data_IF_148465790884
#
_entry.id   IF_148465790884
#
_cell.length_a   1.000
_cell.length_b   1.000
_cell.length_c   1.000
_cell.angle_alpha   90.00
_cell.angle_beta   90.00
_cell.angle_gamma   90.00
#
_symmetry.space_group_name_H-M   'P 1'
#
loop_
_entity.id
_entity.type
_entity.pdbx_description
1 polymer ?
#
# COMPACT_ATOMS: atom_id res chain seq x y z
N UNK A 1 -8.80 -8.28 12.56
CA UNK A 1 -7.88 -9.01 12.00
C UNK A 1 -6.69 -9.16 12.30
N UNK A 2 -5.97 -10.44 12.22
CA UNK A 2 -4.85 -11.10 13.12
C UNK A 2 -3.85 -10.83 12.56
N UNK A 3 -2.68 -10.45 12.90
CA UNK A 3 -1.45 -10.91 12.28
C UNK A 3 -0.94 -12.39 13.00
N UNK A 4 -0.63 -12.90 11.70
CA UNK A 4 -0.20 -14.35 12.10
C UNK A 4 1.46 -14.34 12.29
N UNK A 5 1.82 -14.31 11.27
CA UNK A 5 3.47 -14.50 10.95
C UNK A 5 4.44 -13.09 10.40
N UNK A 6 5.17 -13.43 10.46
CA UNK A 6 6.12 -12.34 9.19
C UNK A 6 7.36 -13.41 9.08
N UNK A 7 8.26 -13.30 7.75
CA UNK A 7 9.16 -13.72 7.75
C UNK A 7 10.10 -12.89 6.80
N UNK A 8 11.42 -12.62 7.05
CA UNK A 8 12.44 -11.98 5.95
C UNK A 8 13.55 -13.29 6.05
N UNK A 9 13.99 -12.75 4.42
CA UNK A 9 15.09 -13.80 4.07
C UNK A 9 15.92 -12.98 3.01
N UNK A 10 16.88 -13.54 2.38
CA UNK A 10 18.04 -13.02 1.09
C UNK A 10 17.64 -13.81 0.26
N UNK A 11 18.14 -13.68 -1.09
CA UNK A 11 18.33 -14.74 -2.47
C UNK A 11 19.51 -15.26 -2.35
N UNK A 12 20.52 -14.64 -1.66
CA UNK A 12 21.87 -15.54 -1.57
C UNK A 12 22.61 -15.28 -2.93
N UNK A 13 23.23 -16.05 -3.01
CA UNK A 13 23.89 -15.90 -4.64
C UNK A 13 22.29 -16.33 -5.59
N UNK A 14 22.50 -15.32 -6.32
CA UNK A 14 21.62 -15.17 -7.64
C UNK A 14 22.11 -15.38 -9.25
N UNK A 15 21.48 -15.58 -9.89
CA UNK A 15 22.35 -15.19 -11.45
C UNK A 15 22.99 -13.90 -12.08
N UNK A 16 22.32 -13.24 -11.16
CA UNK A 16 22.58 -11.84 -10.79
C UNK A 16 22.12 -11.28 -9.73
N UNK A 17 22.67 -9.76 -9.16
CA UNK A 17 22.75 -9.18 -8.19
C UNK A 17 21.35 -9.36 -8.12
N UNK A 18 20.73 -8.43 -9.34
CA UNK A 18 18.89 -8.54 -9.58
C UNK A 18 18.48 -9.44 -9.39
N UNK A 19 18.41 -10.55 -9.98
CA UNK A 19 17.63 -11.90 -10.36
C UNK A 19 17.29 -12.57 -9.38
N UNK A 20 15.76 -12.69 -8.80
CA UNK A 20 14.89 -13.26 -7.76
C UNK A 20 15.66 -14.44 -7.67
N UNK A 21 15.57 -15.06 -6.51
CA UNK A 21 15.66 -16.58 -6.34
C UNK A 21 14.46 -17.41 -5.76
N UNK A 22 14.05 -18.71 -7.09
CA UNK A 22 12.77 -19.13 -6.61
C UNK A 22 12.89 -19.59 -4.95
N UNK A 23 14.07 -20.89 -4.75
CA UNK A 23 14.66 -21.79 -3.97
C UNK A 23 14.28 -21.06 -2.53
N UNK A 24 14.87 -19.44 -2.34
CA UNK A 24 14.16 -18.61 -1.08
C UNK A 24 13.25 -18.23 -1.27
N UNK A 25 12.34 -17.93 -2.19
CA UNK A 25 11.14 -17.51 -2.25
C UNK A 25 10.09 -18.62 -1.57
N UNK A 26 10.39 -20.03 -1.90
CA UNK A 26 9.77 -21.00 -1.49
C UNK A 26 10.36 -21.17 -0.06
N UNK A 27 11.51 -21.03 0.22
CA UNK A 27 11.75 -20.71 1.90
C UNK A 27 11.15 -20.28 2.90
N UNK A 28 11.14 -18.71 2.58
CA UNK A 28 10.36 -18.39 3.31
C UNK A 28 8.60 -17.86 3.68
N UNK A 29 8.23 -18.65 2.57
CA UNK A 29 7.01 -18.81 2.66
C UNK A 29 6.41 -19.98 3.51
N UNK A 30 7.50 -20.94 3.17
CA UNK A 30 7.30 -22.09 3.85
C UNK A 30 7.72 -21.72 5.55
N UNK A 31 8.65 -21.16 5.94
CA UNK A 31 8.68 -20.29 7.57
C UNK A 31 7.65 -20.09 7.80
N UNK A 32 6.62 -18.63 7.07
CA UNK A 32 6.07 -18.14 7.41
C UNK A 32 4.36 -18.86 7.43
N UNK A 33 4.26 -20.15 6.97
CA UNK A 33 3.05 -21.13 6.79
C UNK A 33 3.59 -21.55 8.44
N UNK A 34 4.75 -21.98 9.03
CA UNK A 34 5.07 -22.94 10.17
C UNK A 34 4.85 -21.70 11.13
N UNK A 35 5.35 -20.78 11.33
CA UNK A 35 5.15 -19.56 12.50
C UNK A 35 3.54 -18.82 12.46
N UNK A 36 3.34 -19.23 11.22
CA UNK A 36 1.68 -19.20 11.58
C UNK A 36 0.68 -20.14 11.98
N UNK A 37 1.48 -21.24 12.27
CA UNK A 37 1.05 -22.82 12.47
C UNK A 37 -0.50 -22.88 11.44
N UNK A 38 -0.06 -22.51 10.25
CA UNK A 38 -1.21 -23.43 9.35
C UNK A 38 -0.65 -24.23 8.43
N UNK A 39 -1.36 -24.75 7.54
CA UNK A 39 -1.07 -25.61 6.50
C UNK A 39 -1.45 -24.89 5.05
N UNK A 40 -0.76 -25.04 4.01
CA UNK A 40 -0.84 -24.44 3.17
C UNK A 40 -2.06 -24.51 2.47
N UNK A 41 -2.89 -25.35 2.59
CA UNK A 41 -4.45 -25.72 1.99
C UNK A 41 -5.56 -24.85 2.57
N UNK A 42 -5.00 -24.12 4.06
CA UNK A 42 -5.71 -22.85 4.63
C UNK A 42 -4.85 -21.37 4.19
N UNK A 43 -4.37 -21.58 3.18
CA UNK A 43 -4.57 -20.22 2.26
C UNK A 43 -5.43 -19.44 1.04
N UNK A 44 -5.94 -18.71 1.49
CA UNK A 44 -6.78 -18.46 1.57
C UNK A 44 -6.80 -17.60 -0.26
N UNK A 45 -6.18 -16.37 -0.07
CA UNK A 45 -6.00 -14.99 -0.55
C UNK A 45 -4.04 -14.78 -0.61
N UNK A 46 -3.56 -15.22 -2.08
CA UNK A 46 -2.23 -14.47 -2.50
C UNK A 46 -2.00 -13.06 -2.95
N UNK A 47 -1.94 -12.05 -2.05
CA UNK A 47 -1.68 -10.87 -2.98
C UNK A 47 0.52 -11.01 -2.97
N UNK A 48 0.33 -11.43 -4.29
CA UNK A 48 1.72 -11.32 -5.08
C UNK A 48 2.50 -10.19 -5.41
N UNK A 49 4.02 -10.52 -5.15
CA UNK A 49 4.65 -9.09 -5.45
C UNK A 49 4.82 -8.40 -6.98
N UNK A 50 4.51 -9.86 -8.09
CA UNK A 50 3.47 -9.38 -8.85
C UNK A 50 4.08 -8.37 -9.74
N UNK A 51 5.21 -8.09 -10.40
CA UNK A 51 6.01 -7.25 -10.37
C UNK A 51 5.62 -6.81 -12.39
N UNK A 52 4.78 -7.76 -12.97
CA UNK A 52 4.82 -7.70 -14.39
C UNK A 52 6.18 -8.53 -14.73
N UNK A 53 6.97 -8.75 -14.44
CA UNK A 53 8.35 -9.28 -15.10
C UNK A 53 8.20 -10.56 -15.86
N UNK A 54 8.63 -10.70 -17.13
CA UNK A 54 8.44 -12.21 -17.79
C UNK A 54 9.35 -12.87 -17.12
N UNK A 55 10.00 -12.87 -16.39
CA UNK A 55 10.77 -13.39 -16.07
C UNK A 55 10.30 -13.52 -14.18
N UNK A 56 10.15 -12.85 -13.44
CA UNK A 56 9.48 -12.49 -12.16
C UNK A 56 8.60 -13.26 -11.53
N UNK A 57 7.28 -13.39 -12.46
CA UNK A 57 6.43 -13.46 -11.93
C UNK A 57 6.21 -14.94 -12.48
N UNK A 58 6.89 -16.05 -13.47
CA UNK A 58 7.15 -17.49 -13.06
C UNK A 58 7.82 -17.84 -12.20
N UNK A 59 9.02 -17.12 -11.50
CA UNK A 59 10.05 -17.39 -10.57
C UNK A 59 8.64 -17.26 -9.00
N UNK A 60 8.21 -16.73 -9.21
CA UNK A 60 7.28 -16.33 -8.18
C UNK A 60 6.10 -16.88 -7.76
N UNK A 61 5.58 -17.59 -9.15
CA UNK A 61 4.32 -18.57 -8.73
C UNK A 61 4.85 -19.62 -8.69
N UNK A 62 6.40 -19.86 -9.24
CA UNK A 62 6.83 -21.31 -9.18
C UNK A 62 7.60 -21.78 -7.35
N UNK A 63 7.66 -20.46 -6.79
CA UNK A 63 8.12 -20.43 -5.69
C UNK A 63 6.33 -21.28 -4.90
N UNK A 64 5.38 -19.81 -4.83
CA UNK A 64 3.85 -20.73 -4.26
C UNK A 64 3.87 -22.14 -4.73
N UNK A 65 3.60 -21.97 -6.06
CA UNK A 65 3.37 -23.65 -6.28
C UNK A 65 3.78 -24.73 -5.92
N UNK A 66 5.28 -25.00 -5.30
CA UNK A 66 6.29 -26.05 -4.70
C UNK A 66 5.43 -25.81 -3.45
N UNK A 67 4.81 -25.22 -2.98
CA UNK A 67 4.56 -24.86 -1.02
C UNK A 67 3.41 -25.23 -1.14
N UNK A 68 2.26 -24.96 -1.86
CA UNK A 68 1.13 -25.35 -2.27
C UNK A 68 0.78 -26.64 -2.71
N UNK A 69 0.90 -27.16 -3.56
CA UNK A 69 1.24 -28.79 -4.00
C UNK A 69 1.57 -29.68 -2.53
N UNK A 70 2.24 -28.96 -1.67
CA UNK A 70 2.42 -30.56 -0.84
C UNK A 70 1.51 -31.00 -0.12
N UNK A 71 0.33 -30.41 -0.30
CA UNK A 71 -1.02 -31.32 0.30
C UNK A 71 -2.17 -31.01 -0.48
N UNK A 72 -2.87 -31.99 -0.44
CA UNK A 72 -4.12 -31.24 -1.25
C UNK A 72 -4.96 -30.18 -0.73
N UNK A 73 -5.91 -29.38 -1.63
CA UNK A 73 -7.14 -28.46 -1.05
C UNK A 73 -7.98 -28.68 -1.79
N UNK A 74 -9.41 -28.33 -1.24
CA UNK A 74 -10.49 -28.74 -1.68
C UNK A 74 -11.16 -27.40 -2.27
N UNK A 75 -10.46 -26.10 -1.73
CA UNK A 75 -10.91 -24.79 -2.34
C UNK A 75 -9.53 -24.20 -3.18
N UNK A 76 -9.84 -23.69 -4.26
CA UNK A 76 -8.39 -23.32 -5.11
C UNK A 76 -7.77 -21.90 -4.21
N UNK A 77 -6.76 -21.45 -4.68
CA UNK A 77 -5.82 -20.22 -3.90
C UNK A 77 -6.15 -19.22 -5.11
N UNK A 78 -6.98 -18.04 -4.41
CA UNK A 78 -6.84 -16.82 -5.10
C UNK A 78 -5.90 -16.32 -4.88
N UNK A 79 -4.94 -15.89 -6.20
CA UNK A 79 -4.39 -15.08 -6.47
C UNK A 79 -4.29 -13.80 -6.98
N UNK A 80 -3.66 -12.74 -6.45
CA UNK A 80 -3.94 -11.11 -6.90
C UNK A 80 -2.52 -10.37 -6.74
N UNK A 81 -2.45 -8.58 -7.61
CA UNK A 81 -1.13 -8.01 -6.86
C UNK A 81 -2.35 -6.29 -7.17
N UNK A 82 -2.16 -5.96 -6.01
CA UNK A 82 -2.42 -4.34 -5.79
C UNK A 82 -1.54 -3.53 -6.38
N UNK A 83 -0.13 -3.95 -7.29
CA UNK A 83 0.58 -3.01 -8.15
C UNK A 83 -0.03 -2.69 -9.65
N UNK A 84 -1.59 -4.13 -9.98
CA UNK A 84 -1.99 -3.84 -11.23
C UNK A 84 -2.91 -2.30 -11.38
N UNK A 85 -3.17 -1.91 -9.95
CA UNK A 85 -4.35 -0.68 -9.52
C UNK A 85 -3.40 0.73 -9.17
N UNK A 86 -2.29 0.45 -8.92
CA UNK A 86 -1.43 1.54 -7.78
C UNK A 86 -0.21 1.84 -8.38
N UNK A 87 0.56 0.78 -9.19
CA UNK A 87 2.18 0.49 -9.59
C UNK A 87 2.30 0.01 -8.42
N UNK A 88 3.83 0.43 -8.79
CA UNK A 88 5.05 -0.27 -7.78
C UNK A 88 5.49 0.30 -6.79
N UNK A 89 4.27 0.97 -5.88
CA UNK A 89 4.93 2.35 -4.92
C UNK A 89 6.35 2.02 -3.90
N UNK A 90 7.52 0.99 -4.48
CA UNK A 90 8.61 1.13 -3.99
C UNK A 90 8.91 0.48 -2.40
N UNK A 91 9.22 1.35 -1.91
CA UNK A 91 9.57 1.05 -0.10
C UNK A 91 7.95 1.16 0.26
N UNK A 92 6.74 1.31 0.22
CA UNK A 92 5.12 1.58 0.17
C UNK A 92 4.74 0.51 -0.45
N UNK A 93 5.16 -0.36 -1.14
CA UNK A 93 4.49 -1.73 -2.17
C UNK A 93 4.09 -2.39 -1.03
N UNK A 94 4.92 -2.76 -0.05
CA UNK A 94 4.27 -4.25 1.43
C UNK A 94 3.47 -3.42 2.18
N UNK A 95 3.58 -2.13 2.06
CA UNK A 95 2.53 -1.26 3.33
C UNK A 95 0.75 -1.48 2.57
N UNK A 96 0.59 -0.93 0.79
CA UNK A 96 -0.17 -0.88 0.23
C UNK A 96 -0.64 -2.45 0.01
N UNK A 97 0.34 -3.55 -0.24
CA UNK A 97 -0.07 -4.92 0.26
C UNK A 97 -1.21 -5.40 1.32
N UNK A 98 -0.43 -4.68 2.64
CA UNK A 98 -1.03 -5.28 3.94
C UNK A 98 -2.36 -5.04 3.88
N UNK A 99 -2.76 -3.36 3.54
CA UNK A 99 -3.91 -2.50 3.38
C UNK A 99 -4.93 -3.53 2.83
N UNK A 100 -4.89 -3.91 1.91
CA UNK A 100 -5.73 -4.87 0.83
C UNK A 100 -5.90 -5.61 1.30
N UNK A 101 -4.87 -6.81 2.22
CA UNK A 101 -5.39 -7.96 2.34
C UNK A 101 -6.20 -8.18 3.62
N UNK A 102 -5.69 -6.91 4.42
CA UNK A 102 -6.67 -6.82 5.65
C UNK A 102 -8.54 -6.81 5.40
N UNK A 103 -8.54 -5.72 4.12
CA UNK A 103 -9.89 -5.50 3.42
C UNK A 103 -10.18 -6.66 3.00
N UNK A 104 -9.31 -7.62 2.00
CA UNK A 104 -10.20 -9.10 2.07
C UNK A 104 -10.50 -9.70 2.83
N UNK A 105 -9.53 -9.89 4.01
CA UNK A 105 -10.30 -10.70 5.07
C UNK A 105 -10.89 -9.94 6.17
N UNK A 106 -11.33 -9.05 6.00
CA UNK A 106 -12.46 -8.00 6.95
C UNK A 106 -13.43 -8.25 5.81
N UNK A 107 -13.97 -8.55 4.67
CA UNK A 107 -15.18 -8.39 3.34
C UNK A 107 -14.77 -10.33 3.20
N UNK A 108 -14.03 -11.04 3.57
CA UNK A 108 -14.39 -12.12 3.20
C UNK A 108 -13.81 -12.14 1.76
N UNK A 109 -13.37 -11.79 0.72
CA UNK A 109 -13.57 -11.22 -0.65
C UNK A 109 -11.86 -11.04 -1.01
N UNK A 110 -11.55 -11.54 -2.51
CA UNK A 110 -10.58 -11.41 -2.78
C UNK A 110 -10.85 -10.31 -4.05
N UNK A 111 -9.92 -9.64 -4.00
CA UNK A 111 -9.91 -8.04 -5.00
C UNK A 111 -9.14 -8.46 -5.96
N UNK A 112 -9.42 -8.10 -7.46
CA UNK A 112 -9.22 -8.15 -8.76
C UNK A 112 -7.66 -7.40 -9.27
N UNK A 113 -7.17 -7.79 -9.85
CA UNK A 113 -5.83 -7.30 -10.37
C UNK A 113 -6.23 -6.96 -11.85
N UNK A 114 -5.97 -6.03 -12.27
CA UNK A 114 -6.28 -5.00 -13.61
C UNK A 114 -5.03 -5.78 -14.26
N UNK A 115 -5.31 -5.44 -15.93
CA UNK A 115 -4.38 -5.79 -16.96
C UNK A 115 -4.56 -7.19 -17.31
N UNK A 116 -5.22 -8.10 -16.83
CA UNK A 116 -4.74 -9.54 -16.96
C UNK A 116 -5.80 -9.66 -18.10
N UNK A 117 -4.84 -9.84 -19.13
CA UNK A 117 -5.74 -10.30 -20.17
C UNK A 117 -5.99 -11.98 -20.91
N UNK A 118 -4.20 -11.77 -20.69
CA UNK A 118 -3.85 -13.38 -20.82
C UNK A 118 -2.43 -13.67 -19.73
N UNK A 119 -2.99 -14.87 -19.40
CA UNK A 119 -1.49 -15.20 -18.69
C UNK A 119 -0.10 -15.14 -19.06
N UNK A 120 0.88 -15.19 -18.12
CA UNK A 120 1.97 -15.39 -18.58
C UNK A 120 2.55 -16.63 -19.36
N UNK A 121 2.87 -17.12 -20.19
CA UNK A 121 2.81 -18.40 -20.87
C UNK A 121 3.69 -19.42 -20.17
N UNK A 122 4.64 -18.82 -19.55
CA UNK A 122 5.63 -19.27 -18.55
C UNK A 122 5.40 -19.41 -17.22
N UNK A 123 3.94 -18.75 -16.64
CA UNK A 123 3.38 -19.35 -15.22
C UNK A 123 3.36 -20.88 -15.20
N UNK A 124 3.62 -21.77 -14.46
CA UNK A 124 3.21 -22.85 -14.06
C UNK A 124 1.57 -23.08 -13.16
N UNK A 125 0.89 -21.83 -13.73
CA UNK A 125 -0.62 -22.25 -13.38
C UNK A 125 -1.35 -22.99 -13.40
N UNK A 126 -1.31 -23.94 -14.86
CA UNK A 126 -2.60 -25.57 -14.50
C UNK A 126 -1.45 -26.74 -13.85
N UNK A 127 -0.84 -26.59 -13.19
CA UNK A 127 0.36 -27.21 -12.13
C UNK A 127 -0.07 -27.35 -10.81
N UNK A 128 -1.22 -26.38 -10.20
CA UNK A 128 -1.63 -26.35 -9.02
C UNK A 128 -2.99 -25.39 -8.51
N UNK A 129 -4.07 -25.72 -8.06
CA UNK A 129 -5.20 -24.98 -8.14
C UNK A 129 -5.09 -24.07 -7.39
N UNK A 130 -5.03 -22.62 -8.57
CA UNK A 130 -5.22 -21.54 -8.05
C UNK A 130 -6.11 -20.50 -9.25
N UNK A 131 -6.65 -19.75 -8.95
CA UNK A 131 -7.16 -18.74 -9.60
C UNK A 131 -6.71 -17.80 -9.75
N UNK A 132 -6.52 -16.42 -11.15
CA UNK A 132 -5.45 -15.36 -10.76
C UNK A 132 -6.58 -13.95 -11.06
N UNK A 133 -6.86 -13.48 -10.17
CA UNK A 133 -8.38 -12.78 -10.13
C UNK A 133 -8.52 -11.87 -10.70
N UNK A 134 -9.20 -12.06 -11.81
CA UNK A 134 -9.67 -10.26 -12.66
C UNK A 134 -10.60 -9.82 -12.24
N UNK A 135 -11.83 -10.75 -11.48
CA UNK A 135 -12.85 -9.98 -10.93
C UNK A 135 -12.78 -10.16 -9.34
N UNK A 136 -13.94 -9.95 -8.64
CA UNK A 136 -13.82 -9.44 -7.03
C UNK A 136 -14.47 -10.96 -6.78
N UNK A 137 -14.04 -11.91 -6.42
CA UNK A 137 -14.43 -12.87 -5.46
C UNK A 137 -14.98 -13.08 -4.39
N UNK A 138 -15.82 -14.04 -4.17
CA UNK A 138 -16.14 -14.22 -2.26
C UNK A 138 -15.03 -15.26 -1.76
N UNK A 139 -14.74 -15.26 -0.40
CA UNK A 139 -14.56 -16.58 -0.11
C UNK A 139 -15.51 -17.49 0.41
N UNK A 140 -14.35 -18.67 0.04
CA UNK A 140 -15.67 -19.77 0.12
C UNK A 140 -16.31 -20.11 2.13
N UNK A 141 -15.51 -19.43 2.56
CA UNK A 141 -15.89 -19.11 3.89
C UNK A 141 -16.21 -17.58 4.27
N UNK A 142 -16.96 -16.95 5.43
CA UNK A 142 -16.50 -15.95 6.04
C UNK A 142 -15.21 -15.67 7.04
N UNK A 143 -13.96 -16.47 6.66
CA UNK A 143 -12.87 -16.28 7.51
C UNK A 143 -12.03 -16.89 6.24
N UNK A 144 -10.55 -16.64 6.40
CA UNK A 144 -9.13 -17.07 5.65
C UNK A 144 -8.56 -16.34 5.98
N UNK A 145 -7.08 -16.86 5.49
CA UNK A 145 -6.29 -16.30 5.66
C UNK A 145 -5.49 -15.76 3.92
N UNK A 146 -5.32 -14.29 4.12
CA UNK A 146 -4.45 -13.65 2.80
C UNK A 146 -3.00 -13.19 3.66
N UNK A 147 -2.28 -13.67 2.81
CA UNK A 147 -0.71 -13.34 2.06
C UNK A 147 -0.20 -12.50 1.34
N UNK A 148 1.13 -12.23 1.99
CA UNK A 148 1.42 -11.59 1.01
C UNK A 148 3.45 -11.52 0.86
N UNK A 149 3.98 -11.60 -0.34
CA UNK A 149 5.10 -11.44 -1.02
C UNK A 149 5.19 -10.28 -1.13
N UNK A 150 6.44 -9.60 -0.67
CA UNK A 150 7.42 -8.51 -1.56
C UNK A 150 8.77 -8.99 -1.54
N UNK A 151 9.46 -8.64 -2.55
CA UNK A 151 10.42 -9.27 -2.84
C UNK A 151 11.49 -7.84 -3.54
N UNK A 152 12.56 -7.22 -2.71
CA UNK A 152 13.28 -6.36 -3.07
C UNK A 152 14.22 -6.97 -4.15
N UNK A 153 14.35 -5.88 -4.81
CA UNK A 153 15.47 -6.22 -6.10
C UNK A 153 17.00 -6.26 -5.37
N UNK A 154 17.42 -5.99 -4.30
CA UNK A 154 18.90 -6.20 -4.25
C UNK A 154 18.41 -7.85 -3.35
N UNK A 155 17.43 -8.43 -3.69
CA UNK A 155 17.44 -9.53 -2.94
C UNK A 155 16.82 -9.75 -1.17
N UNK A 156 16.89 -9.02 -0.88
CA UNK A 156 15.69 -8.77 0.63
C UNK A 156 14.57 -9.21 0.35
N UNK A 157 13.84 -10.31 1.24
CA UNK A 157 12.60 -10.86 0.59
C UNK A 157 11.73 -10.88 1.39
N UNK A 158 10.42 -10.49 1.72
CA UNK A 158 9.51 -9.92 2.89
C UNK A 158 8.13 -11.26 2.57
N UNK A 159 7.52 -12.04 3.71
CA UNK A 159 6.23 -12.52 3.70
C UNK A 159 5.72 -12.02 4.52
N UNK A 160 4.40 -12.01 4.85
CA UNK A 160 3.12 -11.50 6.11
C UNK A 160 2.20 -12.66 5.76
N UNK A 161 1.38 -12.70 6.92
CA UNK A 161 0.12 -13.84 6.63
C UNK A 161 -0.61 -13.61 7.78
N UNK A 162 -1.99 -12.51 7.49
CA UNK A 162 -3.18 -12.16 8.12
C UNK A 162 -3.94 -13.73 7.69
N UNK A 163 -4.94 -13.66 9.30
CA UNK A 163 -5.92 -13.71 9.32
C UNK A 163 -7.63 -12.81 9.76
N UNK A 164 -8.35 -13.40 9.14
CA UNK A 164 -9.72 -12.76 10.08
C UNK A 164 -10.99 -13.19 9.53
N UNK A 165 -11.82 -12.45 10.25
CA UNK A 165 -13.18 -13.13 9.84
C UNK A 165 -13.97 -12.21 9.42
N UNK A 166 -15.36 -11.95 8.80
CA UNK A 166 -15.93 -11.31 7.67
C UNK A 166 -16.47 -9.92 9.13
N UNK A 167 -16.17 -8.87 9.24
CA UNK A 167 -16.46 -8.17 9.64
C UNK A 167 -17.56 -6.74 9.38
N UNK A 168 -17.41 -7.08 7.82
CA UNK A 168 -17.90 -5.90 7.12
C UNK A 168 -19.40 -5.52 7.03
N UNK A 169 -20.63 -5.20 7.93
CA UNK A 169 -21.53 -4.33 7.71
C UNK A 169 -21.16 -3.83 6.67
N UNK A 170 -21.49 -3.60 5.25
CA UNK A 170 -21.67 -2.41 4.15
C UNK A 170 -21.18 -0.98 4.54
N UNK A 171 -20.66 -0.52 5.50
CA UNK A 171 -20.38 1.47 5.41
C UNK A 171 -19.33 0.49 3.86
N UNK A 172 -19.93 2.07 3.25
CA UNK A 172 -18.91 2.39 1.89
C UNK A 172 -17.90 3.10 2.17
N UNK A 173 -16.68 2.57 1.67
CA UNK A 173 -15.09 2.65 2.43
C UNK A 173 -15.02 4.21 1.99
N UNK A 174 -15.64 5.02 0.74
CA UNK A 174 -15.38 6.22 0.27
C UNK A 174 -16.27 6.97 1.64
N UNK A 175 -17.09 7.12 1.90
CA UNK A 175 -17.78 7.94 3.31
C UNK A 175 -17.05 7.40 4.41
N UNK A 176 -16.28 6.39 4.50
CA UNK A 176 -15.30 6.12 6.13
C UNK A 176 -13.92 6.83 5.78
N UNK A 177 -13.57 6.93 4.72
CA UNK A 177 -12.29 7.85 4.24
C UNK A 177 -12.92 9.35 4.74
N UNK A 178 -14.04 9.53 4.31
CA UNK A 178 -14.34 10.76 3.63
C UNK A 178 -14.72 11.21 5.57
N UNK A 179 -15.43 10.60 6.44
CA UNK A 179 -15.55 11.03 7.74
C UNK A 179 -13.92 10.97 8.52
N UNK A 180 -13.55 10.22 7.95
CA UNK A 180 -12.10 10.32 8.77
C UNK A 180 -11.56 11.38 8.12
N UNK A 181 -11.36 11.85 6.71
CA UNK A 181 -10.93 13.15 6.88
C UNK A 181 -11.90 14.46 7.34
N UNK A 182 -13.45 14.45 7.42
CA UNK A 182 -13.51 14.88 8.13
C UNK A 182 -13.45 15.24 9.59
N UNK A 183 -13.06 14.22 10.11
CA UNK A 183 -12.27 14.14 11.69
C UNK A 183 -11.00 14.52 11.61
N UNK A 184 -10.33 14.56 10.99
CA UNK A 184 -8.78 14.61 10.60
C UNK A 184 -8.67 16.49 12.00
N UNK A 185 -7.51 16.74 12.43
CA UNK A 185 -7.42 17.73 13.18
C UNK A 185 -6.58 18.76 11.22
N UNK A 186 -7.02 20.03 11.73
CA UNK A 186 -6.26 21.22 10.33
C UNK A 186 -5.11 20.90 10.36
N UNK A 187 -5.20 20.80 8.70
CA UNK A 187 -3.93 20.24 8.59
C UNK A 187 -2.84 21.35 9.39
N UNK A 188 -1.62 20.46 9.52
CA UNK A 188 -0.33 21.11 10.11
C UNK A 188 0.59 21.07 9.16
N UNK A 189 1.50 22.39 9.76
CA UNK A 189 3.14 22.27 9.07
C UNK A 189 4.03 22.10 10.06
N UNK A 190 4.71 21.40 9.32
CA UNK A 190 5.90 20.90 10.28
C UNK A 190 7.30 21.38 9.91
N UNK A 191 7.47 21.98 10.66
CA UNK A 191 8.66 23.15 10.07
C UNK A 191 9.89 22.22 10.34
N UNK A 192 10.41 21.30 9.43
CA UNK A 192 12.08 20.56 9.20
C UNK A 192 13.15 21.78 8.97
N UNK A 193 13.62 22.00 10.21
CA UNK A 193 15.06 22.76 9.61
C UNK A 193 14.42 24.10 9.27
N UNK A 194 15.63 25.01 8.92
CA UNK A 194 15.40 26.50 9.01
C UNK A 194 15.29 27.22 7.62
N UNK A 195 15.17 25.93 6.64
CA UNK A 195 14.32 26.14 5.24
C UNK A 195 13.34 25.71 5.17
N UNK A 196 12.67 26.72 4.73
CA UNK A 196 11.18 26.65 4.31
C UNK A 196 10.30 25.35 3.53
N UNK A 197 11.64 25.55 2.36
CA UNK A 197 11.58 24.30 0.89
C UNK A 197 11.65 22.76 1.70
N UNK A 198 11.69 22.80 2.69
CA UNK A 198 11.76 21.43 3.44
C UNK A 198 11.09 20.69 4.83
N UNK A 199 9.79 21.90 4.75
CA UNK A 199 8.76 21.94 5.94
C UNK A 199 7.85 20.65 4.90
N UNK A 200 7.47 19.93 6.23
CA UNK A 200 6.14 18.84 5.69
C UNK A 200 4.91 19.81 5.83
N UNK A 201 3.85 19.07 5.27
CA UNK A 201 2.61 19.86 5.25
C UNK A 201 1.80 19.10 4.82
N UNK A 202 0.15 19.21 5.70
CA UNK A 202 -1.01 18.31 5.27
C UNK A 202 -1.62 18.63 4.30
N UNK A 203 -1.26 19.50 3.72
CA UNK A 203 -2.09 20.31 2.39
C UNK A 203 -3.35 21.19 3.10
N UNK A 204 -3.63 22.31 2.49
CA UNK A 204 -4.70 22.84 3.35
C UNK A 204 -6.49 22.51 2.97
N UNK A 205 -7.36 22.88 4.39
CA UNK A 205 -8.84 22.11 4.15
C UNK A 205 -9.19 21.13 3.32
N UNK A 206 -9.90 20.14 3.22
CA UNK A 206 -10.88 19.69 2.45
C UNK A 206 -11.80 20.21 1.54
N UNK A 207 -12.26 21.16 2.21
CA UNK A 207 -13.56 21.82 1.30
C UNK A 207 -12.61 23.38 0.59
N UNK A 208 -10.94 23.10 0.22
CA UNK A 208 -10.55 24.04 -0.85
C UNK A 208 -10.82 24.27 -1.84
N UNK A 209 -11.73 25.31 -1.63
CA UNK A 209 -11.90 25.85 -3.96
C UNK A 209 -10.57 26.67 -4.35
N UNK A 210 -11.05 26.62 -6.14
CA UNK A 210 -10.04 27.15 -6.75
C UNK A 210 -9.92 28.39 -6.50
N UNK A 211 -8.81 29.27 -5.89
CA UNK A 211 -9.05 30.96 -5.93
C UNK A 211 -9.17 31.34 -4.28
N UNK A 212 -9.13 30.12 -3.28
CA UNK A 212 -9.09 30.16 -2.13
C UNK A 212 -7.57 30.86 -1.74
N UNK A 213 -7.03 31.25 -0.40
CA UNK A 213 -6.15 31.90 -0.39
C UNK A 213 -5.75 31.67 1.47
N UNK A 214 -4.40 31.04 1.57
CA UNK A 214 -4.39 30.46 2.77
C UNK A 214 -3.03 31.29 3.38
N UNK A 215 -2.59 31.76 4.84
CA UNK A 215 -1.88 32.34 4.91
C UNK A 215 -1.18 31.88 6.10
N UNK A 216 0.10 31.68 6.41
CA UNK A 216 0.57 31.31 8.17
C UNK A 216 1.90 32.57 8.42
N UNK A 217 1.65 32.40 9.21
CA UNK A 217 2.69 33.54 10.31
C UNK A 217 3.42 33.09 11.20
N UNK A 218 4.95 33.26 10.94
CA UNK A 218 5.96 32.72 11.55
C UNK A 218 6.38 33.70 13.15
N UNK A 219 6.05 33.81 14.08
CA UNK A 219 7.50 34.66 14.94
C UNK A 219 8.52 34.45 15.31
N UNK A 220 9.36 35.13 15.38
CA UNK A 220 10.62 34.53 16.19
C UNK A 220 10.32 33.97 17.83
N UNK A 221 8.98 34.73 18.18
CA UNK A 221 8.69 33.99 19.21
C UNK A 221 8.04 32.96 19.59
N UNK A 222 7.63 31.86 18.42
CA UNK A 222 6.65 30.84 18.25
C UNK A 222 7.56 29.61 18.81
N UNK A 223 6.93 28.65 19.09
CA UNK A 223 7.69 27.20 19.98
C UNK A 223 8.15 26.38 18.55
N UNK A 224 9.56 25.99 18.54
CA UNK A 224 9.90 25.32 17.94
C UNK A 224 8.99 24.40 16.88
N UNK A 225 8.51 23.56 17.95
CA UNK A 225 7.57 22.21 17.80
C UNK A 225 6.20 22.38 17.62
N UNK A 226 5.72 23.83 17.97
CA UNK A 226 4.17 23.96 17.52
C UNK A 226 3.79 24.02 15.78
N UNK A 227 2.40 23.50 16.07
CA UNK A 227 1.95 22.97 14.45
C UNK A 227 1.52 24.11 13.83
N UNK A 228 2.32 24.93 12.94
CA UNK A 228 1.79 25.92 12.54
C UNK A 228 0.69 25.62 11.88
N UNK A 229 -0.70 26.58 12.08
CA UNK A 229 -2.01 26.24 10.95
C UNK A 229 -2.19 27.23 9.53
N UNK A 230 -3.02 26.56 9.07
CA UNK A 230 -3.20 27.26 7.65
C UNK A 230 -4.20 27.87 7.82
N UNK A 231 -3.93 29.30 7.74
CA UNK A 231 -5.09 30.01 8.04
C UNK A 231 -5.71 30.92 6.43
N UNK A 232 -7.34 30.52 6.58
CA UNK A 232 -7.92 30.98 5.57
C UNK A 232 -8.01 32.43 5.57
N UNK A 233 -7.24 32.99 4.59
CA UNK A 233 -6.96 34.70 4.28
C UNK A 233 -8.42 35.24 3.53
N UNK A 234 -9.60 36.27 3.73
CA UNK A 234 -10.34 36.81 2.97
C UNK A 234 -9.97 37.75 2.58
N UNK A 235 -9.39 38.18 1.32
CA UNK A 235 -9.10 39.23 0.46
C UNK A 235 -7.76 39.60 1.33
N UNK A 236 -6.41 39.47 0.87
CA UNK A 236 -4.97 39.99 1.52
C UNK A 236 -5.24 41.38 1.23
N UNK A 237 -5.72 42.63 2.19
CA UNK A 237 -5.05 43.86 2.08
C UNK A 237 -3.21 44.07 2.29
N UNK A 238 -2.96 44.20 1.18
CA UNK A 238 -1.83 44.54 1.60
C UNK A 238 -1.67 45.62 2.58
N UNK A 239 -1.09 45.26 3.42
CA UNK A 239 -0.82 46.27 4.59
C UNK A 239 0.54 46.88 5.14
N UNK A 240 1.01 46.65 3.25
CA UNK A 240 2.23 47.78 3.55
C UNK A 240 3.44 46.90 4.89
N UNK A 241 3.06 45.96 5.15
CA UNK A 241 4.43 45.28 6.28
C UNK A 241 5.52 44.95 5.47
N UNK A 242 6.66 45.06 5.34
CA UNK A 242 8.12 44.54 4.92
C UNK A 242 8.02 42.93 5.19
N UNK A 243 7.10 42.45 5.45
CA UNK A 243 7.39 40.64 5.71
C UNK A 243 7.39 40.25 4.82
N UNK A 244 7.82 38.99 4.31
CA UNK A 244 8.23 37.79 3.35
C UNK A 244 6.79 37.43 3.93
N UNK A 245 6.18 37.09 2.50
CA UNK A 245 4.99 36.86 2.56
C UNK A 245 4.73 35.85 1.49
N UNK A 246 4.90 34.64 1.92
CA UNK A 246 4.55 33.35 1.20
C UNK A 246 3.29 32.71 1.00
N UNK A 247 2.41 32.65 -0.32
CA UNK A 247 1.77 31.75 -0.58
C UNK A 247 1.50 30.74 -1.63
N UNK A 248 0.59 29.87 -1.24
CA UNK A 248 0.91 28.23 -2.31
C UNK A 248 -0.91 28.82 -2.80
N UNK A 249 -0.70 28.92 -4.11
CA UNK A 249 -1.76 28.80 -4.94
C UNK A 249 -2.33 27.94 -6.09
N UNK A 250 -3.35 27.19 -5.91
CA UNK A 250 -3.76 26.18 -6.56
C UNK A 250 -4.70 24.72 -6.41
N UNK A 251 -4.77 24.21 -7.08
CA UNK A 251 -5.65 22.71 -6.79
C UNK A 251 -4.84 21.32 -6.15
N UNK A 252 -5.21 20.42 -5.56
CA UNK A 252 -4.85 19.80 -5.19
C UNK A 252 -3.83 18.88 -6.29
N UNK A 253 -3.97 19.03 -7.64
CA UNK A 253 -3.01 18.42 -8.79
C UNK A 253 -1.96 19.53 -9.28
N UNK A 254 -2.02 20.84 -9.27
CA UNK A 254 -1.35 22.08 -9.92
C UNK A 254 -1.17 23.32 -8.26
N UNK A 255 -0.01 22.92 -7.97
CA UNK A 255 0.33 23.92 -7.01
C UNK A 255 1.38 24.49 -7.56
N UNK A 256 1.05 26.51 -7.78
CA UNK A 256 2.38 26.90 -7.80
C UNK A 256 2.91 28.16 -6.31
N UNK A 257 4.13 27.65 -6.40
CA UNK A 257 4.24 29.31 -5.20
C UNK A 257 4.57 30.52 -6.07
N UNK A 258 3.85 31.27 -4.92
CA UNK A 258 3.77 33.19 -6.00
C UNK A 258 4.59 33.73 -4.66
N UNK A 259 6.56 34.32 -5.04
CA UNK A 259 6.49 35.14 -4.08
C UNK A 259 6.22 36.30 -4.19
N UNK A 260 5.67 37.08 -3.47
CA UNK A 260 5.21 38.98 -3.96
C UNK A 260 6.29 39.25 -3.45
N UNK A 261 7.39 40.53 -3.57
CA UNK A 261 8.15 40.78 -3.19
C UNK A 261 7.16 42.38 -2.61
#
# INVERSE_FOLDING_TARGET
VIFRASQVGQDGRSASLTAPNGPAQEEIISRAIREARMTPPESTCWECHGTGTSLGDPIEIGAVRKVQVRMSRSEPLMMSTNKSNIGHLEGGAAMAAMVKCVLEVMHSQCFASLHVRQLNPHLEHSLFDAFFETERSAFSHDQGHSQISSFGFGGTNGHVIFWGRNVGGVEDPRAQIMKRLEGMSVPEIRPIGSNPADWDSDLPDPDVRAGDRYAISLSPDDPIDEPIKWVKVSGVADDGSNGEFYSITGNFNFWQQDKMM
#
